data_IF_531154129589
#
_entry.id   IF_531154129589
#
_cell.length_a   1.000
_cell.length_b   1.000
_cell.length_c   1.000
_cell.angle_alpha   90.00
_cell.angle_beta   90.00
_cell.angle_gamma   90.00
#
_symmetry.space_group_name_H-M   'P 1'
#
loop_
_entity.id
_entity.type
_entity.pdbx_description
1 polymer ?
#
# COMPACT_ATOMS: atom_id res chain seq x y z
N UNK A 1 0.24 24.56 -18.32
CA UNK A 1 -0.39 23.88 -18.16
C UNK A 1 -0.77 23.48 -19.00
N UNK A 2 0.10 22.08 -19.57
CA UNK A 2 -0.20 21.38 -20.57
C UNK A 2 -1.46 20.28 -20.27
N UNK A 3 -2.26 20.45 -20.34
CA UNK A 3 -3.53 19.45 -19.75
C UNK A 3 -3.14 18.14 -20.42
N UNK A 4 -2.90 17.39 -19.52
CA UNK A 4 -3.15 15.48 -20.21
C UNK A 4 -4.26 15.38 -20.75
N UNK A 5 -4.65 14.86 -22.45
CA UNK A 5 -5.60 14.38 -22.94
C UNK A 5 -6.57 13.72 -21.89
N UNK A 6 -7.40 13.82 -22.14
CA UNK A 6 -8.42 12.60 -21.22
C UNK A 6 -8.44 11.14 -21.78
N UNK A 7 -7.80 10.57 -20.30
CA UNK A 7 -7.68 9.28 -20.05
C UNK A 7 -5.93 8.79 -20.03
N UNK A 8 -5.16 9.92 -20.00
CA UNK A 8 -3.56 9.29 -19.67
C UNK A 8 -3.19 9.83 -18.27
N UNK A 9 -2.86 9.38 -17.57
CA UNK A 9 -2.40 9.83 -15.99
C UNK A 9 -0.96 9.31 -16.15
N UNK A 10 0.27 10.24 -16.10
CA UNK A 10 1.37 10.12 -15.63
C UNK A 10 1.53 10.13 -14.30
N UNK A 11 2.29 8.77 -13.69
CA UNK A 11 2.46 9.15 -11.81
C UNK A 11 4.37 8.81 -11.87
N UNK A 12 4.72 9.28 -11.12
CA UNK A 12 6.12 9.83 -10.74
C UNK A 12 6.71 8.87 -9.35
N UNK A 13 6.94 7.89 -9.12
CA UNK A 13 8.00 7.91 -8.08
C UNK A 13 9.43 7.85 -7.55
N UNK A 14 9.91 8.47 -7.09
CA UNK A 14 11.46 8.87 -6.81
C UNK A 14 11.16 8.06 -4.87
N UNK A 15 13.05 8.17 -5.11
CA UNK A 15 13.75 7.87 -3.99
C UNK A 15 13.61 8.45 -3.13
N UNK A 16 15.06 8.18 -2.27
CA UNK A 16 15.00 8.87 -1.17
C UNK A 16 15.32 9.82 -0.67
N UNK A 17 14.62 10.77 0.13
CA UNK A 17 14.81 12.28 0.47
C UNK A 17 15.01 12.87 1.87
N UNK A 18 16.51 13.27 2.18
CA UNK A 18 16.71 13.73 3.15
C UNK A 18 17.24 15.44 2.89
N UNK A 19 16.18 16.00 3.22
CA UNK A 19 16.48 17.44 2.98
C UNK A 19 17.06 18.27 3.48
N UNK A 20 18.32 18.87 3.52
CA UNK A 20 19.12 19.64 4.74
C UNK A 20 18.14 21.06 4.82
N UNK A 21 18.59 21.43 5.78
CA UNK A 21 18.04 23.18 6.54
C UNK A 21 18.93 23.92 5.48
N UNK A 22 18.00 25.06 4.79
CA UNK A 22 18.62 26.03 4.05
C UNK A 22 18.54 25.31 2.28
N UNK A 23 17.61 23.97 1.74
CA UNK A 23 17.26 23.94 0.65
C UNK A 23 17.00 24.93 -0.03
N UNK A 24 17.01 25.41 -1.39
CA UNK A 24 16.62 26.41 -1.99
C UNK A 24 15.39 25.94 -2.55
N UNK A 25 14.21 27.53 -2.96
CA UNK A 25 12.45 26.90 -3.42
C UNK A 25 13.32 26.34 -4.90
N UNK A 26 12.03 25.38 -5.18
CA UNK A 26 11.99 25.22 -6.46
C UNK A 26 12.01 25.84 -7.67
N UNK A 27 12.99 26.02 -8.32
CA UNK A 27 13.37 27.00 -9.60
C UNK A 27 12.43 26.48 -10.71
N UNK A 28 11.64 27.67 -11.61
CA UNK A 28 10.75 26.86 -12.68
C UNK A 28 11.77 26.28 -14.22
N UNK A 29 13.26 26.73 -13.86
CA UNK A 29 14.17 26.06 -14.97
C UNK A 29 14.67 25.01 -14.79
N UNK A 30 14.30 24.16 -13.49
CA UNK A 30 14.96 22.87 -13.54
C UNK A 30 14.21 21.95 -13.97
N UNK A 31 14.60 21.04 -14.32
CA UNK A 31 14.20 19.73 -15.43
C UNK A 31 13.42 18.65 -14.75
N UNK A 32 13.92 18.27 -13.49
CA UNK A 32 12.63 17.45 -12.71
C UNK A 32 11.32 18.43 -12.29
N UNK A 33 11.67 19.84 -11.94
CA UNK A 33 9.98 20.58 -11.74
C UNK A 33 9.19 20.37 -12.98
N UNK A 34 9.92 20.31 -14.10
CA UNK A 34 9.05 20.11 -15.54
C UNK A 34 8.21 18.61 -15.61
N UNK A 35 9.33 17.82 -15.09
CA UNK A 35 8.77 16.47 -15.03
C UNK A 35 7.68 16.26 -13.58
N UNK A 36 7.34 16.67 -13.04
CA UNK A 36 6.51 16.63 -11.90
C UNK A 36 5.72 17.46 -11.81
N UNK A 37 5.61 18.68 -12.70
CA UNK A 37 4.28 19.37 -13.26
C UNK A 37 3.72 19.14 -14.21
N UNK A 38 3.86 17.90 -15.05
CA UNK A 38 3.40 17.14 -16.14
C UNK A 38 2.85 16.32 -15.67
N UNK A 39 3.37 15.74 -14.11
CA UNK A 39 2.54 14.31 -13.56
C UNK A 39 1.61 14.62 -12.82
N UNK A 40 0.71 13.65 -12.45
CA UNK A 40 -0.68 13.94 -11.91
C UNK A 40 -0.70 13.51 -10.54
N UNK A 41 0.76 12.01 -10.19
CA UNK A 41 1.27 12.09 -9.24
C UNK A 41 2.75 11.73 -8.90
N UNK A 42 3.10 12.24 -7.74
CA UNK A 42 4.43 12.32 -7.05
C UNK A 42 4.36 11.71 -5.73
N UNK A 43 5.20 10.94 -6.06
CA UNK A 43 5.46 10.26 -4.33
C UNK A 43 6.88 10.17 -4.21
N UNK A 44 7.53 10.21 -3.17
CA UNK A 44 9.03 10.39 -2.87
C UNK A 44 8.83 9.91 -1.41
N UNK A 45 9.89 8.79 -0.57
CA UNK A 45 10.19 8.59 0.60
C UNK A 45 11.06 9.34 1.29
N UNK A 46 10.46 9.74 2.47
CA UNK A 46 11.08 11.06 3.04
C UNK A 46 11.51 10.00 4.24
N UNK A 47 13.02 10.38 4.09
CA UNK A 47 14.09 9.28 4.99
C UNK A 47 14.29 9.80 6.10
N UNK A 48 13.64 10.34 6.79
CA UNK A 48 13.53 10.69 8.19
C UNK A 48 12.07 11.06 8.87
N UNK A 49 12.55 12.43 9.92
CA UNK A 49 10.87 12.90 10.29
C UNK A 49 11.43 14.51 10.40
N UNK A 50 10.28 15.62 10.57
CA UNK A 50 10.20 16.64 10.20
C UNK A 50 10.24 16.97 12.14
N UNK A 51 11.01 18.10 12.04
CA UNK A 51 11.47 18.14 13.64
C UNK A 51 12.55 18.96 13.89
N UNK A 52 13.26 19.13 15.32
CA UNK A 52 14.95 20.02 15.06
C UNK A 52 15.30 18.65 15.58
N UNK A 53 16.38 18.67 15.39
CA UNK A 53 17.82 17.70 15.55
C UNK A 53 18.06 17.61 17.01
N UNK A 54 17.72 18.97 17.63
CA UNK A 54 17.96 18.60 18.93
C UNK A 54 16.82 17.73 19.44
N UNK A 55 15.97 16.83 19.12
CA UNK A 55 15.23 15.99 19.61
C UNK A 55 15.51 14.22 18.98
N UNK A 56 16.64 14.72 18.37
CA UNK A 56 17.27 13.46 17.83
C UNK A 56 17.75 11.80 19.38
N UNK A 57 17.34 11.22 19.35
CA UNK A 57 17.20 9.92 19.99
C UNK A 57 19.05 9.36 19.65
N UNK A 58 19.37 9.57 21.05
CA UNK A 58 21.17 8.80 20.99
C UNK A 58 21.58 8.80 19.69
N UNK A 59 22.22 10.01 18.74
CA UNK A 59 22.41 9.76 17.26
C UNK A 59 24.12 9.45 17.70
N UNK A 60 24.49 8.33 16.70
CA UNK A 60 26.31 7.76 16.91
C UNK A 60 26.33 8.26 15.27
N UNK A 61 27.80 7.92 15.26
CA UNK A 61 28.80 8.11 13.61
C UNK A 61 27.73 7.00 13.00
N UNK A 62 27.22 5.49 13.67
CA UNK A 62 27.17 4.47 13.11
C UNK A 62 25.40 4.82 13.14
N UNK A 63 24.77 5.17 13.80
CA UNK A 63 23.65 5.27 13.38
C UNK A 63 23.08 6.93 13.38
N UNK A 64 23.51 7.40 12.23
CA UNK A 64 23.20 9.23 12.35
C UNK A 64 21.36 9.04 12.34
N UNK A 65 21.33 10.68 12.41
CA UNK A 65 20.08 10.77 13.05
C UNK A 65 19.64 11.59 11.82
N UNK A 66 18.59 11.49 10.96
CA UNK A 66 18.03 12.07 10.12
C UNK A 66 17.11 13.00 10.51
N UNK A 67 16.98 14.43 10.87
CA UNK A 67 15.88 14.82 11.12
C UNK A 67 15.81 16.06 9.98
N UNK A 68 14.81 16.73 9.61
CA UNK A 68 14.45 17.59 8.80
C UNK A 68 13.55 18.80 9.45
N UNK A 69 13.97 19.98 8.75
CA UNK A 69 13.16 21.32 9.49
C UNK A 69 11.56 20.54 9.43
N UNK A 70 10.82 21.59 10.11
CA UNK A 70 9.11 21.28 9.75
C UNK A 70 8.58 22.02 8.45
N UNK A 71 9.39 22.95 7.91
CA UNK A 71 9.25 23.69 6.63
C UNK A 71 9.84 22.57 5.46
N UNK A 72 10.16 22.07 5.67
CA UNK A 72 10.26 21.18 4.31
C UNK A 72 9.47 20.71 3.73
N UNK A 73 8.39 20.17 4.68
CA UNK A 73 7.10 20.02 4.57
C UNK A 73 6.72 20.83 2.74
N UNK A 74 6.12 21.72 3.19
CA UNK A 74 5.84 22.87 2.59
C UNK A 74 6.55 23.22 1.10
N UNK A 75 8.12 23.26 0.93
CA UNK A 75 8.47 22.89 0.10
C UNK A 75 9.02 21.85 -0.60
N UNK A 76 8.29 20.48 -0.07
CA UNK A 76 8.50 19.51 -0.80
C UNK A 76 6.94 19.78 -1.70
N UNK A 77 6.10 19.74 -1.11
CA UNK A 77 4.75 20.64 -2.02
C UNK A 77 4.56 21.50 -2.83
N UNK A 78 5.82 22.12 -2.77
CA UNK A 78 5.75 23.10 -3.85
C UNK A 78 6.36 22.57 -4.78
N UNK A 79 7.26 21.71 -4.46
CA UNK A 79 8.06 20.69 -5.75
C UNK A 79 7.18 19.71 -6.51
N UNK A 80 5.76 19.48 -5.98
CA UNK A 80 5.29 19.02 -6.26
C UNK A 80 4.53 17.95 -6.13
N UNK A 81 5.02 17.07 -5.25
CA UNK A 81 4.89 16.38 -4.42
C UNK A 81 3.43 16.17 -4.04
N UNK A 82 2.70 15.05 -4.30
CA UNK A 82 1.85 14.74 -3.85
C UNK A 82 1.42 14.10 -2.58
N UNK A 83 2.60 12.89 -2.26
CA UNK A 83 2.65 11.89 -1.36
C UNK A 83 3.73 11.76 -1.18
N UNK A 84 4.09 11.25 0.69
CA UNK A 84 5.66 11.31 0.89
C UNK A 84 5.37 9.81 1.63
N UNK A 85 6.17 8.50 1.48
CA UNK A 85 6.53 7.53 2.07
C UNK A 85 6.61 8.06 3.33
N UNK A 86 6.62 7.52 4.23
CA UNK A 86 7.35 6.95 6.27
C UNK A 86 7.63 6.11 6.78
N UNK A 87 7.05 4.84 6.07
CA UNK A 87 7.62 3.48 6.74
C UNK A 87 9.28 3.32 5.79
N UNK A 88 10.08 3.77 6.86
CA UNK A 88 11.44 3.88 7.09
C UNK A 88 12.10 3.59 7.94
N UNK A 89 13.34 3.53 8.12
CA UNK A 89 14.20 2.73 9.33
C UNK A 89 14.24 4.20 9.75
N UNK A 90 14.53 5.61 9.60
CA UNK A 90 14.52 7.18 9.87
C UNK A 90 13.52 7.37 10.63
N UNK A 91 12.54 7.25 10.31
CA UNK A 91 10.99 7.99 10.60
C UNK A 91 10.96 8.25 12.02
N UNK A 92 11.56 7.58 12.83
CA UNK A 92 11.41 7.07 14.51
C UNK A 92 12.57 8.03 15.32
N UNK A 93 13.66 8.60 14.70
CA UNK A 93 14.75 9.28 14.70
C UNK A 93 14.82 10.28 15.67
N UNK A 94 13.25 11.16 15.58
CA UNK A 94 13.03 12.22 16.58
C UNK A 94 12.18 11.82 17.93
N UNK A 95 12.07 10.16 18.38
CA UNK A 95 11.13 9.31 18.84
C UNK A 95 9.65 9.37 18.52
N UNK A 96 9.37 8.24 19.63
CA UNK A 96 8.19 7.67 19.03
C UNK A 96 7.07 8.36 18.37
N UNK A 97 6.56 9.56 18.83
CA UNK A 97 5.87 10.72 18.11
C UNK A 97 6.24 11.33 16.69
N UNK A 98 7.45 10.97 16.23
CA UNK A 98 7.72 11.57 15.39
C UNK A 98 7.35 11.00 13.80
N UNK A 99 6.62 10.11 13.73
CA UNK A 99 6.02 9.64 12.60
C UNK A 99 4.59 9.99 12.46
N UNK A 100 3.84 10.18 13.59
CA UNK A 100 2.63 10.90 13.79
C UNK A 100 2.79 12.84 13.74
N UNK A 101 3.96 13.16 14.04
CA UNK A 101 3.84 14.60 14.04
C UNK A 101 4.29 14.82 12.19
N UNK A 102 5.36 14.03 11.93
CA UNK A 102 5.62 14.21 10.89
C UNK A 102 5.03 13.86 10.04
N UNK A 103 3.94 13.54 9.77
CA UNK A 103 2.15 13.01 9.04
C UNK A 103 1.56 14.09 9.34
N UNK A 104 1.46 14.70 10.32
CA UNK A 104 0.15 16.01 10.26
C UNK A 104 0.90 17.14 9.62
N UNK A 105 2.08 17.51 10.03
CA UNK A 105 2.93 18.55 9.08
C UNK A 105 2.49 18.24 7.73
N UNK A 106 3.00 16.99 6.87
CA UNK A 106 2.51 16.81 5.68
C UNK A 106 1.08 17.53 5.45
N UNK A 107 0.22 16.85 5.96
CA UNK A 107 -1.05 17.10 5.82
C UNK A 107 -1.68 18.17 6.25
N UNK A 108 -0.87 19.30 6.53
CA UNK A 108 -0.57 20.92 6.92
C UNK A 108 -0.60 21.27 5.47
N UNK A 109 0.10 20.89 4.60
CA UNK A 109 0.49 21.29 3.55
C UNK A 109 -0.06 20.33 2.56
N UNK A 110 -0.59 20.15 2.05
CA UNK A 110 -1.87 19.10 1.28
C UNK A 110 -0.96 18.18 0.66
N UNK A 111 0.17 17.28 1.27
CA UNK A 111 0.20 16.04 1.14
C UNK A 111 0.65 15.07 1.96
N UNK A 112 -0.05 13.72 1.10
CA UNK A 112 -0.40 12.59 1.79
C UNK A 112 0.87 11.94 2.13
N UNK A 113 0.74 11.54 3.41
CA UNK A 113 1.32 10.58 4.48
C UNK A 113 1.14 9.47 4.07
N UNK A 114 2.23 8.13 3.52
CA UNK A 114 1.86 7.06 3.29
C UNK A 114 2.88 6.04 4.69
N UNK A 115 1.72 5.81 5.31
CA UNK A 115 2.04 4.88 6.23
C UNK A 115 1.54 3.35 6.38
N UNK A 116 1.65 2.19 7.05
CA UNK A 116 1.63 1.19 6.92
C UNK A 116 0.16 0.76 7.28
N UNK A 117 -0.18 1.52 8.77
CA UNK A 117 -1.28 1.63 10.14
C UNK A 117 -2.20 2.15 9.03
N UNK A 118 -2.02 3.28 7.79
CA UNK A 118 -2.79 3.50 6.92
C UNK A 118 -3.43 3.07 5.64
N UNK A 119 -2.25 2.22 5.25
CA UNK A 119 -2.43 1.34 4.04
C UNK A 119 -3.46 0.56 4.23
N UNK A 120 -3.98 0.46 2.91
CA UNK A 120 -4.16 0.97 1.80
C UNK A 120 -4.53 2.79 1.49
N UNK A 121 -3.71 3.70 0.95
CA UNK A 121 -4.03 4.61 0.60
C UNK A 121 -4.57 4.87 -0.33
N UNK A 122 -6.09 5.28 -0.91
CA UNK A 122 -6.24 5.87 -2.08
C UNK A 122 -6.46 6.77 -2.75
N UNK A 123 -5.30 7.00 -3.51
CA UNK A 123 -5.53 8.60 -4.12
C UNK A 123 -5.57 8.85 -5.28
N UNK A 124 -7.01 9.68 -5.96
CA UNK A 124 -7.82 9.49 -7.52
C UNK A 124 -7.11 10.61 -7.99
N UNK A 125 -6.49 10.34 -9.46
CA UNK A 125 -5.60 11.01 -10.36
C UNK A 125 -6.15 10.91 -11.32
N UNK A 126 -7.13 11.57 -11.97
CA UNK A 126 -8.15 11.80 -13.14
C UNK A 126 -9.79 10.63 -12.47
N UNK A 127 -9.61 10.04 -13.60
CA UNK A 127 -10.37 8.46 -13.17
C UNK A 127 -9.92 7.22 -12.80
N UNK A 128 -8.44 7.31 -12.68
CA UNK A 128 -7.95 6.27 -11.75
C UNK A 128 -7.83 6.24 -10.44
N UNK A 129 -7.97 5.07 -9.55
CA UNK A 129 -8.13 5.38 -8.24
C UNK A 129 -6.52 4.40 -7.97
N UNK A 130 -5.66 4.71 -7.66
CA UNK A 130 -4.02 4.50 -7.08
C UNK A 130 -4.10 4.27 -5.72
N UNK A 131 -4.16 2.42 -5.27
CA UNK A 131 -4.04 2.08 -4.06
C UNK A 131 -2.62 1.87 -3.48
N UNK A 132 -2.27 2.75 -2.48
CA UNK A 132 -0.93 2.64 -2.06
C UNK A 132 -0.49 1.76 -0.73
N UNK A 133 -0.14 0.85 -0.77
CA UNK A 133 0.48 0.06 0.11
C UNK A 133 1.74 0.12 0.49
N UNK A 134 1.97 1.10 2.08
CA UNK A 134 3.20 1.17 2.31
C UNK A 134 4.04 0.10 3.34
N UNK A 135 5.13 -0.04 3.40
CA UNK A 135 5.59 -1.11 4.25
C UNK A 135 7.81 -0.55 4.40
N UNK A 136 8.14 -0.73 5.77
CA UNK A 136 9.64 -0.86 5.88
C UNK A 136 10.22 -2.51 5.98
N UNK A 137 10.97 -3.01 5.88
CA UNK A 137 11.63 -4.47 6.21
C UNK A 137 12.80 -4.17 6.99
N UNK A 138 13.13 -2.95 7.47
CA UNK A 138 14.54 -2.66 8.02
C UNK A 138 14.33 -2.28 9.21
N UNK A 139 15.01 -2.47 9.93
CA UNK A 139 14.97 -2.58 11.69
C UNK A 139 16.11 -0.90 11.92
N UNK A 140 15.61 0.14 12.60
CA UNK A 140 16.35 1.11 13.39
C UNK A 140 15.54 1.70 14.82
N UNK A 141 16.06 1.81 15.78
CA UNK A 141 14.98 2.32 16.80
C UNK A 141 13.63 2.06 16.98
N UNK A 142 13.25 2.78 16.82
CA UNK A 142 11.54 2.70 16.93
C UNK A 142 10.90 2.60 15.31
N UNK A 143 11.53 2.50 14.26
CA UNK A 143 11.15 2.10 13.28
C UNK A 143 10.36 0.82 12.72
N UNK A 144 9.05 0.66 12.23
CA UNK A 144 8.52 -0.59 12.48
C UNK A 144 9.32 -1.41 11.69
N UNK A 145 9.41 -2.28 11.48
CA UNK A 145 9.50 -3.83 10.82
C UNK A 145 8.44 -4.21 10.47
N UNK A 146 8.18 -4.72 8.97
CA UNK A 146 6.97 -5.75 8.30
C UNK A 146 7.61 -6.69 7.93
N UNK A 147 6.74 -8.29 8.03
CA UNK A 147 7.39 -9.36 7.86
C UNK A 147 6.15 -9.79 5.96
N UNK A 148 7.35 -9.98 5.53
CA UNK A 148 6.90 -10.38 4.08
C UNK A 148 7.17 -11.76 4.13
N UNK A 149 6.27 -12.90 3.88
CA UNK A 149 4.75 -12.69 3.65
C UNK A 149 4.07 -12.16 5.20
N UNK A 150 3.10 -11.74 5.47
CA UNK A 150 2.46 -11.52 6.30
C UNK A 150 0.39 -11.21 6.04
N UNK A 151 -0.02 -11.57 7.04
CA UNK A 151 -1.78 -12.22 6.62
C UNK A 151 -2.12 -10.37 6.59
N UNK A 152 -1.30 -9.64 7.60
CA UNK A 152 -2.05 -8.22 7.43
C UNK A 152 -2.15 -7.91 6.04
N UNK A 153 -0.77 -7.97 5.86
CA UNK A 153 -0.38 -7.21 4.30
C UNK A 153 -1.18 -7.78 3.02
N UNK A 154 -1.30 -9.00 3.10
CA UNK A 154 -2.24 -9.61 1.98
C UNK A 154 -3.41 -9.43 2.26
N UNK A 155 -3.62 -9.11 3.46
CA UNK A 155 -5.12 -8.45 3.49
C UNK A 155 -5.39 -6.81 3.44
N UNK A 156 -4.49 -6.34 3.42
CA UNK A 156 -4.27 -4.62 2.81
C UNK A 156 -4.24 -4.52 1.20
N UNK A 157 -3.11 -5.81 0.17
CA UNK A 157 -3.29 -5.88 -0.71
C UNK A 157 -5.04 -6.12 -1.31
N UNK A 158 -5.19 -7.15 -1.14
CA UNK A 158 -6.60 -7.69 -1.24
C UNK A 158 -7.45 -6.41 -1.26
N UNK A 159 -7.87 -5.74 0.05
CA UNK A 159 -8.36 -4.90 -0.01
C UNK A 159 -8.22 -3.45 -1.11
N UNK A 160 -7.32 -3.18 -1.22
CA UNK A 160 -6.25 -2.22 -2.77
C UNK A 160 -6.51 -2.46 -3.50
N UNK A 161 -6.64 -4.36 -4.47
CA UNK A 161 -7.09 -4.57 -5.46
C UNK A 161 -8.50 -4.44 -5.66
N UNK A 162 -9.26 -4.39 -4.99
CA UNK A 162 -10.80 -4.49 -5.00
C UNK A 162 -11.52 -3.01 -5.47
N UNK A 163 -10.51 -1.89 -4.57
CA UNK A 163 -10.88 -0.86 -4.39
C UNK A 163 -10.33 0.56 -5.51
N UNK A 164 -9.37 -0.26 -6.10
CA UNK A 164 -8.44 0.68 -6.91
C UNK A 164 -8.37 -0.06 -8.70
N UNK A 165 -7.76 0.89 -9.00
CA UNK A 165 -7.52 0.24 -10.66
C UNK A 165 -5.68 -0.08 -10.86
N UNK A 166 -5.17 0.53 -9.95
CA UNK A 166 -4.03 0.41 -9.45
C UNK A 166 -3.15 0.37 -8.08
N UNK A 167 -2.40 -0.95 -8.17
CA UNK A 167 -2.18 -1.61 -6.67
C UNK A 167 -0.52 -1.12 -6.33
N UNK A 168 0.19 -0.49 -6.13
CA UNK A 168 1.27 0.36 -5.90
C UNK A 168 1.81 0.01 -4.41
N UNK A 169 2.95 -1.20 -4.40
CA UNK A 169 3.98 -1.15 -2.82
C UNK A 169 4.84 -0.48 -2.80
N UNK A 170 4.76 0.54 -1.95
CA UNK A 170 5.79 1.45 -1.87
C UNK A 170 6.22 0.53 -0.42
N UNK A 171 7.90 0.02 -0.47
CA UNK A 171 8.56 -0.37 0.16
C UNK A 171 10.16 -0.28 0.55
N UNK A 172 10.59 0.22 1.95
CA UNK A 172 11.87 0.13 2.31
C UNK A 172 12.51 -0.89 2.71
N UNK A 173 13.63 -1.33 1.87
CA UNK A 173 14.42 -3.08 2.05
C UNK A 173 15.41 -3.28 1.37
N UNK A 174 16.09 -4.06 1.62
CA UNK A 174 17.12 -4.79 1.11
C UNK A 174 18.67 -4.36 1.97
N UNK A 175 19.54 -4.16 1.24
CA UNK A 175 20.86 -3.78 2.16
C UNK A 175 21.42 -2.02 1.51
N UNK A 176 22.18 -1.38 2.48
CA UNK A 176 22.98 -0.28 2.25
C UNK A 176 23.93 0.05 0.83
N UNK A 177 24.18 0.60 0.04
CA UNK A 177 24.76 0.76 -1.28
C UNK A 177 25.12 -0.34 -2.09
N UNK A 178 24.05 -1.80 -1.97
CA UNK A 178 24.17 -3.10 -2.53
C UNK A 178 23.41 -3.02 -3.85
N UNK A 179 24.50 -2.67 -5.26
CA UNK A 179 23.43 -1.75 -6.16
C UNK A 179 22.79 -2.98 -6.64
N UNK A 180 22.62 -4.21 -6.31
CA UNK A 180 21.61 -4.94 -6.86
C UNK A 180 20.75 -6.59 -6.23
N UNK A 181 19.26 -6.49 -6.06
CA UNK A 181 18.51 -7.18 -5.80
C UNK A 181 19.31 -8.34 -4.60
N UNK A 182 18.69 -8.32 -3.42
CA UNK A 182 19.13 -9.30 -3.09
C UNK A 182 18.07 -10.33 -3.29
N UNK A 183 18.53 -11.83 -3.07
CA UNK A 183 17.38 -12.99 -3.36
C UNK A 183 16.08 -12.69 -2.81
N UNK A 184 16.10 -12.43 -1.25
CA UNK A 184 15.21 -12.23 -0.36
C UNK A 184 13.81 -10.82 -0.89
N UNK A 185 14.68 -9.81 -1.17
CA UNK A 185 13.78 -8.80 -2.40
C UNK A 185 12.94 -9.26 -3.07
N UNK A 186 13.52 -10.22 -4.18
CA UNK A 186 13.44 -10.75 -5.27
C UNK A 186 12.02 -11.82 -4.99
N UNK A 187 12.12 -12.76 -3.66
CA UNK A 187 11.34 -13.50 -3.41
C UNK A 187 9.75 -12.58 -2.92
N UNK A 188 10.51 -11.74 -1.57
CA UNK A 188 9.63 -10.96 -1.11
C UNK A 188 8.33 -10.32 -2.28
N UNK A 189 9.58 -9.62 -3.58
CA UNK A 189 8.61 -9.05 -4.84
C UNK A 189 7.90 -9.94 -5.39
N UNK A 190 8.08 -11.11 -5.55
CA UNK A 190 7.21 -12.17 -6.26
C UNK A 190 5.93 -12.88 -5.57
N UNK A 191 6.02 -12.58 -4.10
CA UNK A 191 4.77 -12.47 -3.03
C UNK A 191 3.86 -11.56 -3.18
N UNK A 192 4.45 -10.44 -2.99
CA UNK A 192 3.55 -9.09 -3.08
C UNK A 192 2.85 -8.99 -4.51
N UNK A 193 3.95 -9.21 -5.61
CA UNK A 193 2.64 -9.86 -7.20
C UNK A 193 1.92 -10.54 -7.06
N UNK A 194 1.93 -11.67 -5.95
CA UNK A 194 1.06 -12.96 -6.07
C UNK A 194 -0.06 -12.28 -5.36
N UNK A 195 0.11 -11.52 -4.54
CA UNK A 195 -0.82 -11.07 -3.11
C UNK A 195 -1.99 -9.84 -3.98
N UNK A 196 -1.13 -9.37 -5.24
CA UNK A 196 -2.14 -8.01 -6.13
C UNK A 196 -1.41 -7.34 -6.29
N UNK A 197 0.09 -7.00 -6.06
CA UNK A 197 0.28 -5.51 -6.11
C UNK A 197 0.64 -5.68 -7.92
N UNK A 198 0.41 -4.87 -8.09
CA UNK A 198 0.60 -4.23 -10.07
C UNK A 198 2.30 -3.25 -10.34
N UNK A 199 2.38 -3.18 -9.31
CA UNK A 199 3.58 -1.82 -9.38
C UNK A 199 4.14 -2.30 -8.08
N UNK A 200 6.20 -2.28 -8.19
CA UNK A 200 6.68 -2.62 -6.51
C UNK A 200 7.59 -1.24 -6.68
N UNK A 201 7.91 -0.18 -5.69
CA UNK A 201 8.72 0.92 -5.97
C UNK A 201 9.28 0.58 -4.30
N UNK A 202 10.93 0.26 -4.77
CA UNK A 202 11.72 -0.25 -3.15
C UNK A 202 12.38 1.17 -3.21
N UNK A 203 13.16 1.06 -2.08
CA UNK A 203 13.45 2.47 -1.41
C UNK A 203 14.85 1.35 -0.54
N UNK A 204 16.02 2.16 0.15
CA UNK A 204 16.94 1.72 1.43
C UNK A 204 18.39 1.68 0.94
N UNK A 205 18.62 1.43 -0.34
CA UNK A 205 19.72 0.77 -0.58
C UNK A 205 20.64 2.11 -0.92
N UNK A 206 19.60 3.34 -1.08
CA UNK A 206 20.59 4.60 -1.55
C UNK A 206 21.27 4.79 -2.77
N UNK A 207 21.10 3.44 -3.80
CA UNK A 207 21.82 3.67 -5.00
C UNK A 207 20.37 2.78 -5.69
N UNK A 208 20.80 3.25 -7.18
CA UNK A 208 19.84 2.11 -7.87
C UNK A 208 20.08 1.29 -8.10
N UNK A 209 18.71 0.16 -7.78
CA UNK A 209 19.39 -1.44 -8.37
C UNK A 209 18.30 -1.62 -9.53
N UNK A 210 19.29 -2.06 -10.61
CA UNK A 210 18.04 -2.78 -12.20
C UNK A 210 16.68 -2.75 -11.69
N UNK A 211 15.52 -2.14 -12.23
CA UNK A 211 13.94 -2.73 -12.26
C UNK A 211 13.84 -3.99 -13.13
N UNK A 212 13.28 -4.65 -12.88
CA UNK A 212 12.83 -5.93 -12.78
C UNK A 212 11.49 -6.40 -13.83
N UNK A 213 11.10 -6.87 -14.96
CA UNK A 213 9.45 -7.03 -14.89
C UNK A 213 9.27 -8.64 -14.40
N UNK A 214 9.02 -8.45 -12.77
CA UNK A 214 8.49 -10.13 -12.33
C UNK A 214 7.01 -10.40 -13.02
N UNK A 215 6.61 -11.40 -13.24
CA UNK A 215 5.37 -12.09 -13.31
C UNK A 215 4.42 -11.11 -14.18
N UNK A 216 5.41 -10.17 -15.07
CA UNK A 216 4.60 -9.21 -15.88
C UNK A 216 4.60 -7.66 -15.01
N UNK A 217 4.89 -7.70 -13.91
CA UNK A 217 4.32 -6.70 -13.38
C UNK A 217 6.09 -5.89 -12.75
N UNK A 218 6.25 -5.18 -12.94
CA UNK A 218 7.40 -3.37 -12.99
C UNK A 218 7.57 -3.41 -11.51
N UNK A 219 8.86 -4.33 -11.02
CA UNK A 219 9.32 -3.90 -9.65
C UNK A 219 11.01 -3.36 -9.75
N UNK A 220 10.62 -1.57 -9.16
CA UNK A 220 11.62 -1.14 -8.98
C UNK A 220 12.39 -1.50 -7.63
N UNK A 221 13.25 -2.45 -7.25
CA UNK A 221 14.46 -2.96 -6.30
C UNK A 221 14.71 -1.85 -5.09
N UNK A 222 15.40 -0.43 -6.08
CA UNK A 222 15.19 0.55 -5.23
C UNK A 222 15.44 2.02 -6.46
N UNK A 223 14.86 2.44 -6.14
CA UNK A 223 14.96 3.70 -6.84
C UNK A 223 16.66 4.52 -6.54
N UNK A 224 16.99 4.61 -5.58
CA UNK A 224 18.03 5.39 -5.13
C UNK A 224 18.03 6.22 -4.23
N UNK A 225 18.77 7.33 -4.01
CA UNK A 225 18.41 8.67 -3.83
C UNK A 225 18.14 9.85 -4.61
N UNK A 226 17.22 10.82 -4.22
CA UNK A 226 16.51 11.69 -4.88
C UNK A 226 17.23 12.71 -4.76
N UNK A 227 16.90 13.08 -3.27
CA UNK A 227 17.83 13.98 -2.89
C UNK A 227 18.10 13.72 -1.64
N UNK A 228 18.94 13.44 -1.55
CA UNK A 228 20.01 12.91 -0.64
C UNK A 228 21.38 13.72 -0.72
N UNK A 229 22.21 14.10 0.96
CA UNK A 229 23.59 14.52 0.42
C UNK A 229 24.72 13.10 1.03
N UNK A 230 24.50 12.44 -0.04
CA UNK A 230 25.40 10.98 0.36
C UNK A 230 27.04 11.09 -0.14
N UNK A 231 28.17 11.00 0.23
CA UNK A 231 29.40 11.27 1.00
C UNK A 231 29.55 10.57 -0.58
N UNK A 232 29.06 9.28 -0.98
CA UNK A 232 29.25 8.18 -1.73
C UNK A 232 29.14 8.89 -3.13
N UNK A 233 29.47 9.00 -4.22
CA UNK A 233 29.24 9.02 -6.09
C UNK A 233 28.11 8.31 -6.18
N UNK A 234 27.87 6.92 -6.15
CA UNK A 234 26.49 6.40 -6.31
C UNK A 234 25.33 6.89 -5.73
N UNK A 235 25.35 7.39 -4.48
CA UNK A 235 24.04 8.00 -3.78
C UNK A 235 23.98 9.08 -4.66
N UNK A 236 24.55 9.83 -5.02
CA UNK A 236 23.81 11.09 -5.70
C UNK A 236 23.16 11.02 -7.38
N UNK A 237 23.41 9.33 -7.77
CA UNK A 237 22.44 9.54 -8.72
C UNK A 237 21.01 8.43 -8.13
N UNK A 238 20.00 8.73 -9.12
CA UNK A 238 18.68 8.11 -8.39
C UNK A 238 18.22 7.43 -9.68
N UNK A 239 17.04 6.81 -9.41
CA UNK A 239 15.93 6.93 -10.49
C UNK A 239 14.60 7.27 -9.97
N UNK A 240 14.01 8.06 -10.82
CA UNK A 240 12.55 8.38 -10.43
C UNK A 240 11.62 7.29 -11.67
N UNK A 241 11.21 6.32 -11.52
CA UNK A 241 10.24 5.53 -11.93
C UNK A 241 9.09 6.42 -12.57
N UNK A 242 9.00 6.58 -13.71
CA UNK A 242 7.90 6.89 -14.89
C UNK A 242 6.67 6.19 -15.52
N UNK A 243 5.57 6.19 -14.83
CA UNK A 243 4.82 5.29 -14.96
C UNK A 243 3.67 6.15 -15.50
N UNK A 244 3.03 5.53 -16.92
CA UNK A 244 1.85 6.47 -17.54
C UNK A 244 0.99 5.03 -17.53
N UNK A 245 -0.01 5.37 -17.30
CA UNK A 245 -1.53 4.82 -17.46
C UNK A 245 -2.00 5.53 -18.71
N UNK A 246 -2.61 4.04 -19.98
CA UNK A 246 -2.97 5.06 -20.53
C UNK A 246 -3.94 3.48 -21.16
N UNK A 247 -5.18 4.23 -22.00
CA UNK A 247 -6.03 2.82 -22.65
C UNK A 247 -5.89 1.71 -22.18
N UNK A 248 -6.09 1.74 -20.29
CA UNK A 248 -6.59 0.79 -19.37
C UNK A 248 -5.18 0.25 -19.00
N UNK A 249 -3.88 0.31 -19.37
CA UNK A 249 -2.42 -0.28 -19.18
C UNK A 249 -1.73 0.74 -18.51
N UNK A 250 -1.30 0.33 -17.90
CA UNK A 250 0.13 0.83 -16.93
C UNK A 250 1.37 0.08 -17.75
N UNK A 251 2.60 1.02 -18.07
CA UNK A 251 3.65 1.16 -18.32
C UNK A 251 4.79 1.62 -17.86
N UNK A 252 5.80 1.79 -17.05
CA UNK A 252 6.79 1.89 -16.63
C UNK A 252 7.68 2.25 -17.14
N UNK A 253 8.63 3.54 -17.29
CA UNK A 253 10.22 3.35 -17.65
C UNK A 253 11.11 3.89 -16.61
N UNK A 254 11.72 4.91 -16.69
CA UNK A 254 12.15 5.43 -15.87
C UNK A 254 13.50 6.63 -15.74
N UNK A 255 13.26 8.02 -15.49
CA UNK A 255 13.87 9.17 -15.33
C UNK A 255 15.09 8.77 -14.55
N UNK A 256 16.74 8.98 -14.98
CA UNK A 256 17.63 9.28 -14.15
C UNK A 256 18.04 10.56 -13.27
N UNK A 257 17.76 10.91 -12.53
CA UNK A 257 17.98 11.92 -11.51
C UNK A 257 19.05 11.68 -10.87
N UNK A 258 20.20 13.44 -10.75
CA UNK A 258 21.53 13.47 -10.31
C UNK A 258 20.98 14.45 -9.69
N UNK A 259 21.77 14.59 -8.36
CA UNK A 259 21.66 15.64 -7.57
C UNK A 259 23.61 16.07 -7.42
N UNK A 260 23.91 17.02 -7.84
CA UNK A 260 25.24 17.74 -7.73
C UNK A 260 25.18 18.84 -5.86
N UNK A 261 26.16 18.43 -5.34
CA UNK A 261 26.35 19.20 -4.02
C UNK A 261 26.03 20.74 -4.28
N UNK A 262 25.75 21.52 -3.73
CA UNK A 262 25.09 22.95 -3.71
C UNK A 262 23.89 23.06 -4.64
N UNK A 263 23.27 22.00 -5.53
CA UNK A 263 22.34 22.43 -6.57
C UNK A 263 21.08 22.45 -5.43
N UNK A 264 20.05 23.23 -6.30
CA UNK A 264 18.97 23.43 -6.13
C UNK A 264 18.22 22.58 -5.93
N UNK A 265 17.69 21.19 -6.84
CA UNK A 265 16.91 20.62 -7.07
C UNK A 265 17.85 19.44 -8.09
N UNK A 266 17.31 17.76 -7.96
CA UNK A 266 17.70 17.37 -9.04
C UNK A 266 17.51 17.62 -10.78
N UNK A 267 18.39 16.89 -10.95
CA UNK A 267 17.77 16.76 -12.63
C UNK A 267 17.64 15.73 -13.23
N UNK A 268 16.49 15.68 -14.22
CA UNK A 268 15.98 14.37 -14.57
C UNK A 268 16.43 14.31 -16.38
N UNK A 269 16.70 13.26 -16.44
CA UNK A 269 16.91 12.94 -17.68
C UNK A 269 16.70 11.64 -18.11
N UNK A 270 15.82 11.27 -19.13
CA UNK A 270 15.14 9.61 -19.39
C UNK A 270 16.11 8.50 -19.32
N UNK A 271 15.67 7.50 -18.93
CA UNK A 271 16.60 6.43 -18.57
C UNK A 271 16.51 5.45 -20.00
N UNK A 272 16.95 5.47 -21.17
CA UNK A 272 16.44 4.48 -21.97
C UNK A 272 16.77 2.74 -21.79
N UNK A 273 17.58 2.70 -20.31
CA UNK A 273 18.28 1.49 -20.05
C UNK A 273 16.83 1.06 -19.53
N UNK A 274 16.49 1.76 -19.05
CA UNK A 274 15.29 1.17 -17.60
C UNK A 274 14.14 0.82 -18.41
N UNK A 275 13.75 1.70 -19.53
CA UNK A 275 12.65 1.48 -20.56
C UNK A 275 13.00 0.72 -20.81
N UNK A 276 13.94 -0.10 -21.81
CA UNK A 276 14.59 -1.30 -22.16
C UNK A 276 14.35 -2.34 -21.33
N UNK A 277 14.76 -2.32 -20.53
CA UNK A 277 14.11 -3.42 -19.24
C UNK A 277 12.89 -3.63 -18.59
N UNK A 278 11.98 -2.68 -18.88
CA UNK A 278 11.07 -2.78 -18.91
C UNK A 278 9.67 -2.89 -19.91
N UNK A 279 10.60 -3.02 -21.32
CA UNK A 279 9.94 -2.74 -22.25
C UNK A 279 8.73 -3.66 -22.63
N UNK A 280 8.17 -4.91 -22.14
CA UNK A 280 7.78 -6.28 -21.97
C UNK A 280 6.62 -6.12 -21.25
N UNK A 281 7.02 -5.07 -20.00
CA UNK A 281 6.01 -5.06 -18.90
C UNK A 281 4.89 -4.11 -18.94
N UNK A 282 3.62 -4.94 -19.29
CA UNK A 282 2.26 -3.96 -19.01
C UNK A 282 1.10 -4.52 -18.30
N UNK A 283 0.95 -3.42 -17.92
CA UNK A 283 0.38 -4.03 -16.95
C UNK A 283 -1.64 -3.54 -17.02
N UNK A 284 -2.21 -4.47 -17.14
CA UNK A 284 -3.62 -4.19 -17.47
C UNK A 284 -4.49 -3.63 -15.98
N UNK A 285 -5.06 -2.39 -15.87
CA UNK A 285 -5.56 -1.67 -15.31
C UNK A 285 -6.71 -2.60 -14.71
N UNK A 286 -7.47 -1.98 -13.60
CA UNK A 286 -8.34 -2.87 -13.10
C UNK A 286 -9.39 -2.47 -12.91
N UNK A 287 -11.43 -2.77 -12.78
CA UNK A 287 -12.72 -2.27 -13.08
C UNK A 287 -12.40 -1.93 -11.07
N UNK A 288 -12.60 -0.90 -11.06
CA UNK A 288 -13.31 -0.65 -9.48
C UNK A 288 -14.35 -2.03 -9.19
N UNK A 289 -14.64 -2.37 -8.13
CA UNK A 289 -15.51 -3.90 -7.67
C UNK A 289 -17.16 -2.55 -7.78
N UNK A 290 -17.90 -3.64 -8.90
CA UNK A 290 -19.43 -3.32 -9.11
C UNK A 290 -20.40 -4.70 -8.84
N UNK A 291 -21.30 -4.16 -8.25
CA UNK A 291 -22.00 -5.39 -7.93
C UNK A 291 -23.66 -4.87 -7.67
N UNK A 292 -24.38 -5.60 -9.14
CA UNK A 292 -25.88 -5.15 -9.22
C UNK A 292 -25.90 -3.43 -9.43
N UNK A 293 -25.13 -3.09 -10.60
CA UNK A 293 -24.88 -1.68 -11.21
C UNK A 293 -24.57 -0.81 -9.61
N UNK A 294 -24.44 -1.25 -8.51
CA UNK A 294 -23.86 -0.31 -7.25
C UNK A 294 -22.35 -0.58 -7.75
N UNK A 295 -21.81 0.51 -7.98
CA UNK A 295 -19.94 0.61 -7.71
C UNK A 295 -19.64 1.21 -6.82
N UNK A 296 -18.34 0.53 -5.99
CA UNK A 296 -17.68 0.87 -4.48
C UNK A 296 -16.09 1.69 -5.39
N UNK A 297 -16.29 2.63 -4.40
CA UNK A 297 -14.95 3.83 -5.90
C UNK A 297 -14.43 3.99 -3.84
N UNK A 298 -13.42 3.72 -3.87
CA UNK A 298 -12.57 4.27 -2.49
C UNK A 298 -11.64 5.82 -3.00
N UNK A 299 -11.73 6.57 -1.84
CA UNK A 299 -10.96 7.65 -1.51
C UNK A 299 -10.45 7.94 -0.54
N UNK A 300 -9.05 8.59 0.23
CA UNK A 300 -8.31 8.56 1.58
C UNK A 300 -8.56 10.37 1.73
N UNK A 301 -9.39 10.55 2.63
CA UNK A 301 -9.04 11.86 3.12
C UNK A 301 -7.74 12.24 3.71
N UNK A 302 -7.40 13.12 3.33
CA UNK A 302 -5.61 13.95 3.67
C UNK A 302 -6.13 13.84 4.99
N UNK A 303 -5.34 13.22 6.10
CA UNK A 303 -5.55 13.33 7.94
C UNK A 303 -4.49 12.75 7.86
N UNK A 304 -4.11 13.44 9.13
CA UNK A 304 -2.89 12.39 9.96
C UNK A 304 -3.29 10.64 10.37
N UNK A 305 -4.27 10.91 10.60
CA UNK A 305 -5.26 9.66 10.73
C UNK A 305 -5.95 9.01 9.78
N UNK A 306 -5.84 8.14 8.61
CA UNK A 306 -6.73 7.29 7.65
C UNK A 306 -8.18 7.49 7.91
N UNK A 307 -9.42 7.96 7.63
CA UNK A 307 -10.60 7.88 6.93
C UNK A 307 -10.58 7.32 5.51
N UNK A 308 -10.30 5.92 4.69
CA UNK A 308 -10.71 5.86 3.65
C UNK A 308 -12.22 6.10 4.00
N UNK A 309 -12.66 6.32 2.93
CA UNK A 309 -14.24 6.29 2.31
C UNK A 309 -14.52 5.70 1.34
N UNK A 310 -15.50 4.61 1.58
CA UNK A 310 -16.19 3.71 0.37
C UNK A 310 -17.17 5.00 -0.41
N UNK A 311 -17.26 5.17 -1.07
CA UNK A 311 -18.11 6.08 -1.88
C UNK A 311 -19.50 4.96 -2.66
N UNK A 312 -20.06 4.78 -2.10
CA UNK A 312 -21.31 3.80 -2.90
C UNK A 312 -22.13 4.99 -4.08
N UNK A 313 -21.79 4.50 -5.31
CA UNK A 313 -22.49 5.00 -6.94
C UNK A 313 -23.32 3.81 -7.42
N UNK A 314 -24.16 4.52 -7.53
CA UNK A 314 -25.59 4.51 -8.52
C UNK A 314 -25.75 4.83 -9.33
N UNK A 315 -25.73 4.61 -10.44
CA UNK A 315 -26.53 5.76 -11.79
C UNK A 315 -25.33 7.03 -12.07
N UNK A 316 -24.49 6.99 -11.36
CA UNK A 316 -23.60 8.07 -11.67
C UNK A 316 -23.85 8.71 -10.38
N UNK A 317 -24.34 8.68 -9.32
CA UNK A 317 -24.95 9.47 -7.97
C UNK A 317 -24.42 8.69 -6.79
N UNK A 318 -23.40 8.96 -5.83
CA UNK A 318 -23.44 9.19 -4.68
C UNK A 318 -24.68 8.74 -3.62
N UNK A 319 -24.96 7.62 -3.56
CA UNK A 319 -26.07 7.01 -2.84
C UNK A 319 -25.64 6.75 -1.34
N UNK A 320 -24.51 6.86 -1.07
CA UNK A 320 -24.38 6.83 0.46
C UNK A 320 -22.31 6.45 0.26
N UNK A 321 -22.10 6.84 1.66
CA UNK A 321 -20.33 6.64 1.81
C UNK A 321 -20.91 5.73 3.05
N UNK A 322 -19.38 4.76 2.59
CA UNK A 322 -19.27 4.07 4.16
C UNK A 322 -17.92 4.32 4.65
N UNK A 323 -17.54 4.90 6.47
CA UNK A 323 -16.58 4.81 6.24
C UNK A 323 -15.58 3.98 6.98
N UNK A 324 -14.23 3.71 5.90
CA UNK A 324 -13.53 2.50 6.34
C UNK A 324 -12.64 1.99 7.16
N UNK A 325 -12.95 3.00 8.24
CA UNK A 325 -12.02 2.96 9.56
C UNK A 325 -11.85 1.59 9.98
N UNK A 326 -12.96 0.87 9.25
CA UNK A 326 -13.00 -0.67 9.97
C UNK A 326 -12.64 -1.71 8.76
N UNK A 327 -12.56 -1.21 7.38
CA UNK A 327 -12.71 -2.36 6.49
C UNK A 327 -11.30 -3.20 6.35
N UNK A 328 -11.23 -3.98 6.04
CA UNK A 328 -9.79 -5.08 6.21
C UNK A 328 -9.71 -5.51 4.97
N UNK A 329 -10.97 -6.30 4.66
CA UNK A 329 -11.01 -6.91 3.45
C UNK A 329 -12.35 -6.66 2.67
N UNK A 330 -12.90 -7.27 1.47
CA UNK A 330 -13.86 -7.19 0.65
C UNK A 330 -13.80 -8.15 -0.24
N UNK A 331 -14.51 -9.05 -0.53
CA UNK A 331 -14.94 -10.06 -2.28
C UNK A 331 -16.09 -9.95 -2.23
N UNK A 332 -16.63 -10.88 -3.20
CA UNK A 332 -17.53 -10.82 -3.69
C UNK A 332 -17.80 -11.88 -4.54
N UNK A 333 -19.65 -12.46 -4.34
CA UNK A 333 -19.39 -14.33 -4.89
C UNK A 333 -20.91 -14.49 -4.00
N UNK A 334 -21.23 -15.82 -4.26
CA UNK A 334 -22.85 -16.24 -4.76
C UNK A 334 -22.33 -16.86 -3.06
N UNK A 335 -23.65 -16.75 -2.25
CA UNK A 335 -23.94 -17.61 -1.46
C UNK A 335 -24.75 -19.18 -1.17
N UNK A 336 -25.49 -18.68 -2.33
CA UNK A 336 -26.35 -20.63 -3.25
C UNK A 336 -25.65 -20.17 -4.44
N UNK A 337 -25.86 -21.65 -4.88
CA UNK A 337 -25.73 -22.12 -6.05
C UNK A 337 -26.65 -21.48 -7.23
N UNK A 338 -26.44 -20.62 -8.01
CA UNK A 338 -26.84 -20.45 -8.67
C UNK A 338 -27.54 -18.84 -8.42
N UNK A 339 -27.23 -18.33 -7.30
CA UNK A 339 -28.05 -17.51 -6.59
C UNK A 339 -27.28 -16.02 -7.23
N UNK A 340 -27.53 -14.72 -7.09
CA UNK A 340 -26.88 -13.46 -7.47
C UNK A 340 -25.58 -13.45 -5.90
N UNK A 341 -24.60 -12.59 -6.76
CA UNK A 341 -23.58 -12.47 -5.89
C UNK A 341 -23.67 -10.91 -4.97
N UNK A 342 -23.03 -11.97 -4.19
CA UNK A 342 -22.98 -10.96 -2.82
C UNK A 342 -21.93 -10.20 -2.11
N UNK A 343 -21.93 -9.00 -1.22
CA UNK A 343 -20.58 -8.65 -0.75
C UNK A 343 -20.50 -9.24 -0.07
N UNK A 344 -19.03 -9.38 0.11
CA UNK A 344 -18.89 -10.39 1.73
C UNK A 344 -17.57 -9.41 2.10
N UNK A 345 -17.52 -8.71 3.12
CA UNK A 345 -16.19 -7.63 3.91
C UNK A 345 -15.92 -8.47 5.20
N UNK A 346 -14.73 -8.08 5.62
CA UNK A 346 -13.97 -8.31 6.76
C UNK A 346 -13.68 -6.71 7.45
N UNK A 347 -14.44 -6.63 8.81
CA UNK A 347 -14.35 -5.75 9.69
C UNK A 347 -13.94 -5.50 10.43
N UNK A 348 -13.19 -4.43 11.13
CA UNK A 348 -13.23 -4.40 12.20
C UNK A 348 -14.02 -3.60 13.11
N UNK A 349 -14.59 -4.46 14.12
CA UNK A 349 -15.52 -3.86 15.11
C UNK A 349 -15.62 -4.02 16.15
N UNK A 350 -16.13 -3.58 17.22
CA UNK A 350 -16.21 -3.83 18.82
C UNK A 350 -17.92 -4.56 19.04
N UNK A 351 -17.41 -5.66 19.72
CA UNK A 351 -18.65 -6.57 20.06
C UNK A 351 -19.14 -6.67 21.37
N UNK A 352 -20.34 -6.17 21.88
CA UNK A 352 -20.64 -5.88 23.08
C UNK A 352 -20.78 -7.54 23.85
N UNK A 353 -20.57 -8.97 22.55
CA UNK A 353 -20.70 -10.28 23.06
C UNK A 353 -19.75 -10.83 23.49
N UNK A 354 -18.68 -10.18 23.23
CA UNK A 354 -17.06 -10.86 23.98
C UNK A 354 -16.73 -9.44 24.57
N UNK A 355 -16.56 -8.79 24.52
CA UNK A 355 -15.98 -6.88 24.79
C UNK A 355 -15.05 -6.70 24.24
N UNK A 356 -14.70 -6.69 23.08
CA UNK A 356 -13.52 -6.58 22.47
C UNK A 356 -13.79 -6.19 20.49
N UNK A 357 -13.17 -5.56 20.38
CA UNK A 357 -12.64 -4.91 19.21
C UNK A 357 -11.85 -5.65 18.22
N UNK A 358 -12.67 -6.32 17.82
CA UNK A 358 -11.83 -7.71 16.35
C UNK A 358 -12.45 -7.82 15.01
N UNK A 359 -11.73 -8.29 14.28
CA UNK A 359 -12.45 -9.31 13.03
C UNK A 359 -13.94 -9.63 12.74
N UNK A 360 -14.68 -9.11 11.93
CA UNK A 360 -16.30 -9.59 11.97
C UNK A 360 -16.55 -9.79 10.65
N UNK A 361 -16.87 -10.68 9.75
CA UNK A 361 -16.73 -11.17 8.71
C UNK A 361 -18.73 -10.38 8.68
N UNK A 362 -19.14 -9.59 7.77
CA UNK A 362 -20.73 -9.30 7.43
C UNK A 362 -21.35 -10.02 5.59
N UNK A 363 -21.89 -10.39 5.70
CA UNK A 363 -22.77 -10.52 3.88
C UNK A 363 -23.56 -9.08 3.89
N UNK A 364 -23.70 -8.16 2.78
CA UNK A 364 -24.20 -7.79 1.99
C UNK A 364 -24.93 -8.15 1.06
N UNK A 365 -26.19 -7.68 0.69
CA UNK A 365 -26.69 -8.16 -0.75
C UNK A 365 -27.08 -5.61 -1.02
N UNK A 366 -26.48 -6.00 -2.12
CA UNK A 366 -26.78 -4.80 -3.40
C UNK A 366 -28.25 -4.76 -3.87
N UNK A 367 -29.27 -3.70 -3.14
CA UNK A 367 -30.42 -3.54 -3.68
C UNK A 367 -30.33 -2.01 -3.69
N UNK A 368 -30.94 -1.96 -4.93
CA UNK A 368 -31.42 -0.34 -5.29
C UNK A 368 -31.03 0.77 -4.92
N UNK A 369 -29.36 0.84 -5.49
CA UNK A 369 -28.26 1.66 -5.08
C UNK A 369 -27.78 1.59 -3.34
N UNK A 370 -28.27 0.57 -2.54
CA UNK A 370 -27.88 0.78 -1.36
C UNK A 370 -27.24 -0.94 -1.23
N UNK A 371 -26.28 -0.68 0.07
CA UNK A 371 -26.01 -2.29 0.86
C UNK A 371 -26.51 -2.54 1.82
N UNK A 372 -27.45 -3.32 1.74
CA UNK A 372 -28.39 -4.63 3.29
C UNK A 372 -27.78 -5.43 3.79
N UNK A 373 -27.56 -4.85 5.20
CA UNK A 373 -26.89 -6.03 5.49
C UNK A 373 -27.74 -7.77 5.56
N UNK A 374 -27.29 -8.83 5.47
CA UNK A 374 -27.71 -10.27 5.36
C UNK A 374 -27.13 -10.91 6.47
N UNK A 375 -26.41 -10.38 6.65
CA UNK A 375 -26.26 -11.32 8.13
C UNK A 375 -24.58 -10.24 8.38
N UNK A 376 -24.58 -10.61 10.01
CA UNK A 376 -23.88 -9.32 10.98
C UNK A 376 -22.64 -10.13 11.88
N UNK A 377 -21.98 -11.30 11.54
CA UNK A 377 -20.99 -11.77 12.42
C UNK A 377 -20.94 -12.01 13.45
N UNK A 378 -21.63 -12.45 14.46
CA UNK A 378 -21.72 -12.72 15.68
C UNK A 378 -21.65 -14.12 16.07
N UNK A 379 -20.73 -15.55 15.39
CA UNK A 379 -20.66 -16.28 15.97
C UNK A 379 -19.26 -17.06 15.29
N UNK A 380 -18.51 -16.31 14.78
CA UNK A 380 -17.64 -16.62 13.81
C UNK A 380 -16.26 -15.82 14.02
N UNK A 381 -16.68 -15.09 14.96
CA UNK A 381 -16.01 -13.63 15.19
C UNK A 381 -14.38 -14.12 16.73
N UNK A 382 -14.66 -15.49 16.74
CA UNK A 382 -13.33 -15.43 18.24
C UNK A 382 -12.31 -16.48 17.39
N UNK A 383 -11.56 -15.81 17.87
CA UNK A 383 -10.49 -14.24 17.33
C UNK A 383 -10.22 -14.62 15.86
N UNK A 384 -11.09 -14.29 15.06
CA UNK A 384 -10.69 -14.34 13.75
C UNK A 384 -9.13 -13.73 12.93
N UNK A 385 -8.34 -14.29 12.74
CA UNK A 385 -7.11 -13.50 11.83
C UNK A 385 -6.89 -13.35 10.40
N UNK A 386 -8.05 -13.92 9.63
CA UNK A 386 -8.48 -13.78 8.22
C UNK A 386 -9.63 -14.65 7.58
N UNK A 387 -10.97 -13.87 6.68
CA UNK A 387 -11.46 -14.84 6.34
C UNK A 387 -11.71 -14.66 4.72
N UNK A 388 -12.31 -15.66 3.82
CA UNK A 388 -12.21 -15.33 2.43
C UNK A 388 -13.24 -16.65 1.94
N UNK A 389 -13.94 -15.91 0.59
CA UNK A 389 -14.87 -17.00 -0.02
C UNK A 389 -14.09 -18.16 -0.62
N UNK A 390 -14.50 -19.47 -0.52
CA UNK A 390 -13.82 -20.58 -1.50
C UNK A 390 -13.99 -20.43 -3.03
N UNK A 391 -13.38 -20.00 -3.91
CA UNK A 391 -14.14 -19.50 -5.50
C UNK A 391 -14.39 -20.92 -6.19
N UNK A 392 -15.23 -20.79 -6.58
CA UNK A 392 -16.08 -22.22 -7.42
C UNK A 392 -17.19 -23.03 -6.27
N UNK A 393 -16.98 -22.66 -4.91
CA UNK A 393 -18.49 -22.99 -4.03
C UNK A 393 -19.08 -22.19 -3.48
N UNK A 394 -20.10 -21.88 -4.18
CA UNK A 394 -21.19 -20.76 -3.38
C UNK A 394 -21.20 -20.99 -2.01
N UNK A 395 -21.20 -19.76 -1.39
CA UNK A 395 -21.19 -19.83 0.06
C UNK A 395 -20.52 -20.34 0.99
N UNK A 396 -19.11 -20.94 0.64
CA UNK A 396 -18.47 -21.24 1.48
C UNK A 396 -17.14 -20.86 1.74
N UNK A 397 -16.74 -20.07 3.45
CA UNK A 397 -16.22 -19.19 4.06
C UNK A 397 -14.92 -20.14 4.39
N UNK A 398 -13.72 -19.62 4.09
CA UNK A 398 -12.69 -20.30 4.68
C UNK A 398 -12.04 -19.21 5.85
N UNK A 399 -11.91 -19.27 6.89
CA UNK A 399 -11.80 -18.33 8.11
C UNK A 399 -10.27 -18.61 9.16
N UNK A 400 -9.28 -17.95 9.12
CA UNK A 400 -8.12 -18.39 9.88
C UNK A 400 -7.93 -17.88 11.27
N UNK A 401 -8.40 -18.68 12.28
CA UNK A 401 -8.66 -18.62 13.81
C UNK A 401 -7.23 -18.70 14.45
N UNK A 402 -7.06 -17.54 15.77
CA UNK A 402 -5.66 -18.05 16.83
C UNK A 402 -6.06 -19.63 17.61
N UNK A 403 -5.53 -19.82 17.58
CA UNK A 403 -5.28 -21.16 18.97
C UNK A 403 -4.82 -21.38 20.03
N UNK A 404 -5.18 -20.04 20.66
CA UNK A 404 -5.08 -19.63 22.29
C UNK A 404 -6.64 -19.18 22.59
N UNK A 405 -7.33 -19.42 22.42
CA UNK A 405 -8.60 -19.46 22.94
C UNK A 405 -9.34 -20.12 23.65
N UNK A 406 -10.18 -20.13 24.67
CA UNK A 406 -10.50 -21.07 25.98
C UNK A 406 -11.08 -22.44 25.55
N UNK A 407 -11.36 -22.95 24.05
CA UNK A 407 -12.01 -23.83 23.63
C UNK A 407 -11.16 -25.02 23.16
N UNK A 408 -9.60 -24.49 23.47
CA UNK A 408 -8.58 -25.24 23.18
C UNK A 408 -8.63 -26.32 24.61
N UNK A 409 -7.83 -27.21 24.74
CA UNK A 409 -7.30 -27.85 25.85
C UNK A 409 -6.17 -27.70 26.25
N UNK A 410 -5.28 -26.77 25.76
CA UNK A 410 -4.34 -25.87 25.91
C UNK A 410 -4.05 -24.63 25.62
N UNK A 411 -4.97 -23.75 26.07
CA UNK A 411 -5.05 -22.11 25.61
C UNK A 411 -3.71 -21.47 25.71
N UNK A 412 -2.32 -21.68 25.78
CA UNK A 412 -0.71 -21.44 25.71
C UNK A 412 -0.42 -21.84 24.81
N UNK A 413 -0.94 -22.34 23.88
CA UNK A 413 0.25 -22.92 22.49
C UNK A 413 -0.12 -21.59 21.27
N UNK A 414 0.61 -21.10 20.92
CA UNK A 414 0.86 -20.18 19.84
C UNK A 414 0.69 -20.81 18.40
N UNK A 415 -0.25 -20.22 17.63
CA UNK A 415 -0.79 -21.03 16.03
C UNK A 415 -1.63 -20.55 15.70
N UNK A 416 -2.50 -20.92 14.80
CA UNK A 416 -3.45 -20.77 13.67
C UNK A 416 -3.77 -21.96 13.25
N UNK A 417 -5.46 -21.43 13.32
CA UNK A 417 -6.36 -23.29 12.16
C UNK A 417 -7.23 -22.46 11.65
N UNK A 418 -6.97 -23.07 10.37
CA UNK A 418 -7.62 -22.86 9.29
C UNK A 418 -9.26 -23.37 9.65
N UNK A 419 -10.19 -23.01 9.22
CA UNK A 419 -11.77 -23.89 9.13
C UNK A 419 -12.59 -23.48 8.12
N UNK A 420 -13.49 -24.90 7.68
CA UNK A 420 -14.33 -24.36 6.58
C UNK A 420 -15.82 -23.79 7.05
N UNK A 421 -16.56 -22.56 6.44
CA UNK A 421 -18.15 -22.57 6.88
C UNK A 421 -18.66 -22.97 5.73
N UNK A 422 -20.10 -22.95 5.99
CA UNK A 422 -21.23 -22.87 4.72
C UNK A 422 -21.98 -22.09 5.20
N UNK A 423 -22.52 -21.48 4.19
CA UNK A 423 -23.71 -20.76 4.26
C UNK A 423 -24.96 -21.30 4.75
N UNK A 424 -26.10 -20.78 5.23
CA UNK A 424 -27.16 -21.34 5.46
C UNK A 424 -28.35 -20.36 5.62
N UNK A 425 -28.08 -19.44 4.69
CA UNK A 425 -29.26 -18.58 4.29
C UNK A 425 -29.45 -17.16 5.30
N UNK A 426 -29.01 -17.82 6.62
CA UNK A 426 -29.13 -16.55 7.83
C UNK A 426 -27.58 -16.00 8.53
N UNK A 427 -26.61 -16.68 7.90
CA UNK A 427 -25.27 -17.30 9.02
C UNK A 427 -24.42 -18.53 8.20
N UNK A 428 -23.62 -18.69 8.82
CA UNK A 428 -22.55 -19.49 8.14
C UNK A 428 -22.17 -20.21 9.47
N UNK A 429 -22.23 -21.71 9.18
CA UNK A 429 -21.61 -22.79 10.27
C UNK A 429 -20.86 -23.70 9.68
N UNK A 430 -19.89 -24.02 10.72
CA UNK A 430 -18.39 -24.66 10.83
C UNK A 430 -18.63 -25.97 9.92
N UNK A 431 -17.89 -26.72 8.72
CA UNK A 431 -18.10 -27.92 8.03
C UNK A 431 -16.82 -28.39 8.29
N UNK A 432 -17.40 -29.64 8.75
CA UNK A 432 -16.04 -30.55 9.31
C UNK A 432 -15.51 -31.49 7.74
N UNK A 433 -15.58 -30.98 6.66
CA UNK A 433 -15.06 -31.75 5.52
C UNK A 433 -13.72 -31.66 5.81
N UNK A 434 -13.00 -32.54 6.04
CA UNK A 434 -11.19 -32.57 5.67
C UNK A 434 -10.91 -32.16 4.34
N UNK A 435 -11.91 -33.01 3.22
CA UNK A 435 -11.49 -31.71 1.67
C UNK A 435 -11.77 -30.32 1.76
N UNK A 436 -12.41 -29.83 2.69
CA UNK A 436 -13.05 -28.56 2.42
C UNK A 436 -11.98 -27.65 3.31
N UNK A 437 -11.47 -28.00 4.69
CA UNK A 437 -10.49 -27.84 5.35
C UNK A 437 -9.10 -27.58 4.56
N UNK A 438 -8.91 -28.53 3.80
CA UNK A 438 -7.19 -28.53 2.77
C UNK A 438 -7.08 -27.28 1.90
N UNK A 439 -8.53 -27.31 1.16
CA UNK A 439 -8.46 -26.18 0.03
C UNK A 439 -8.60 -25.18 0.86
N UNK A 440 -9.42 -24.78 2.13
CA UNK A 440 -9.16 -23.21 2.85
C UNK A 440 -7.54 -23.22 3.31
N UNK A 441 -7.46 -24.42 3.59
CA UNK A 441 -5.83 -23.64 4.21
C UNK A 441 -5.11 -23.37 2.75
N UNK A 442 -4.68 -24.06 1.98
CA UNK A 442 -4.12 -23.30 0.61
C UNK A 442 -4.87 -22.11 0.24
N UNK A 443 -6.40 -21.70 0.13
CA UNK A 443 -7.08 -20.56 0.06
C UNK A 443 -6.53 -19.17 1.27
N UNK A 444 -5.86 -19.65 2.44
CA UNK A 444 -5.77 -18.69 3.13
C UNK A 444 -3.76 -19.28 3.79
N UNK A 445 -3.80 -19.71 2.71
CA UNK A 445 -1.73 -19.49 2.80
C UNK A 445 -1.22 -18.41 2.61
N UNK A 446 -0.67 -18.25 3.27
CA UNK A 446 0.35 -17.21 3.21
C UNK A 446 1.91 -16.82 2.72
N UNK A 447 2.50 -18.12 3.05
CA UNK A 447 3.43 -18.47 2.40
C UNK A 447 3.76 -18.26 0.67
N UNK A 448 5.02 -19.16 0.22
CA UNK A 448 4.57 -19.22 -1.61
C UNK A 448 3.62 -20.14 -1.92
N UNK A 449 2.98 -20.31 -2.75
CA UNK A 449 1.93 -21.15 -3.64
C UNK A 449 2.52 -22.03 -3.99
N UNK A 450 3.02 -23.30 -3.18
CA UNK A 450 4.08 -24.37 -4.06
C UNK A 450 3.34 -24.69 -5.47
N UNK A 451 4.55 -24.45 -5.91
CA UNK A 451 5.29 -24.29 -7.25
C UNK A 451 4.05 -25.20 -8.41
#
# INVERSE_FOLDING_TARGET
MGRAEAGEARLLFVGDILAERGTPEPEAGNSWLKEARASQLVVGNLEGALGEASSCVRPTPQSPCFAMPEQTAGLLARAGFTALGLENNHVGDLGPEAPVRTARELVEQGVFPLRYESSPTFLRVGELTVGLVSLSRVSKGTGPVREVPSVALAQKLRLARQLSNLVVVYVHWGEELFDWPHPDQRQAARWLVAQGADLIIGHHPHVVQPPECVEGRPVFFSVGNFRFRDKYPAGREGLAADCRAEEGTLRCGGLKTSFAFGSGWPEAAPSPETTERLKHCEVPLHAPLELAGLKLQARSALSEQPTAEVELVHEGKVTARVGSGALVALETGPMDAGGEPRLFTVERRFSPLDGEEGLRPYVYEARGGRLVARWRGSGLAWPLLDARLLPGEPGVLCARHRMDSFVALRPSAPGSRVAAYRWKGFGFKGDDSDELALRCEARLAVGEARR
#
